data_IF_169685851017
#
_entry.id   IF_169685851017
#
_cell.length_a   1.000
_cell.length_b   1.000
_cell.length_c   1.000
_cell.angle_alpha   90.00
_cell.angle_beta   90.00
_cell.angle_gamma   90.00
#
_symmetry.space_group_name_H-M   'P 1'
#
loop_
_entity.id
_entity.type
_entity.pdbx_description
1 polymer ?
#
# COMPACT_ATOMS: atom_id res chain seq x y z
N UNK A 1 -2.11 17.69 51.84
CA UNK A 1 -2.86 18.35 50.74
C UNK A 1 -1.60 18.77 49.79
N UNK A 2 -0.42 18.85 49.83
CA UNK A 2 0.73 19.05 49.30
C UNK A 2 1.44 18.32 48.04
N UNK A 3 1.13 16.90 48.73
CA UNK A 3 2.00 15.65 47.83
C UNK A 3 1.07 15.08 47.22
N UNK A 4 -0.09 15.22 46.72
CA UNK A 4 -1.03 14.69 45.44
C UNK A 4 -1.04 15.70 44.58
N UNK A 5 -0.45 17.23 44.99
CA UNK A 5 -0.64 18.14 43.92
C UNK A 5 1.25 17.90 42.87
N UNK A 6 2.21 17.66 43.90
CA UNK A 6 3.56 17.28 43.03
C UNK A 6 3.45 15.97 42.19
N UNK A 7 2.74 15.14 42.52
CA UNK A 7 2.54 13.84 41.64
C UNK A 7 1.35 14.01 40.65
N UNK A 8 0.77 14.86 40.38
CA UNK A 8 -0.25 15.01 39.19
C UNK A 8 0.63 16.11 38.04
N UNK A 9 1.31 16.99 38.94
CA UNK A 9 2.04 17.68 38.08
C UNK A 9 3.37 16.61 37.37
N UNK A 10 3.83 15.71 38.00
CA UNK A 10 4.48 15.17 37.39
C UNK A 10 4.97 14.10 36.33
N UNK A 11 3.28 13.20 36.41
CA UNK A 11 2.79 12.64 36.12
C UNK A 11 2.39 13.60 34.93
N UNK A 12 1.77 14.54 34.61
CA UNK A 12 1.57 15.37 33.72
C UNK A 12 3.42 15.57 32.43
N UNK A 13 3.84 15.93 33.42
CA UNK A 13 5.61 16.28 32.88
C UNK A 13 5.44 15.35 31.99
N UNK A 14 6.23 13.91 32.60
CA UNK A 14 5.95 12.74 32.10
C UNK A 14 5.25 11.98 31.01
N UNK A 15 4.05 12.27 30.97
CA UNK A 15 2.74 12.49 29.52
C UNK A 15 3.34 12.82 28.70
N UNK A 16 3.07 14.60 28.76
CA UNK A 16 3.75 15.37 27.91
C UNK A 16 4.99 14.95 27.47
N UNK A 17 6.29 14.49 27.98
CA UNK A 17 7.59 14.16 27.54
C UNK A 17 7.25 12.85 27.00
N UNK A 18 6.60 11.40 27.16
CA UNK A 18 6.16 11.08 26.33
C UNK A 18 5.41 11.15 24.75
N UNK A 19 4.37 11.93 24.83
CA UNK A 19 3.67 12.65 23.72
C UNK A 19 4.86 13.21 22.74
N UNK A 20 5.17 14.24 23.14
CA UNK A 20 6.49 14.79 22.07
C UNK A 20 7.39 13.71 21.76
N UNK A 21 8.00 12.72 22.45
CA UNK A 21 8.79 11.70 21.94
C UNK A 21 7.71 10.67 21.27
N UNK A 22 6.68 10.64 21.12
CA UNK A 22 5.54 9.41 19.91
C UNK A 22 5.95 10.30 18.86
N UNK A 23 5.48 11.76 19.26
CA UNK A 23 5.64 12.76 18.10
C UNK A 23 6.39 12.67 17.00
N UNK A 24 8.04 12.44 17.62
CA UNK A 24 8.80 12.77 17.16
C UNK A 24 9.27 11.75 16.16
N UNK A 25 8.39 10.44 16.88
CA UNK A 25 9.22 9.54 15.99
C UNK A 25 8.41 8.83 14.93
N UNK A 26 6.99 9.44 15.38
CA UNK A 26 5.75 9.36 13.97
C UNK A 26 6.26 10.53 12.71
N UNK A 27 7.22 11.74 12.98
CA UNK A 27 7.49 11.79 12.00
C UNK A 27 8.79 11.59 11.92
N UNK A 28 9.94 11.17 12.14
CA UNK A 28 11.02 10.37 11.80
C UNK A 28 10.55 9.23 10.48
N UNK A 29 8.89 8.11 10.99
CA UNK A 29 8.77 7.40 10.54
C UNK A 29 7.86 7.76 9.38
N UNK A 30 7.18 8.76 9.20
CA UNK A 30 6.90 10.05 8.25
C UNK A 30 7.95 9.87 7.08
N UNK A 31 9.01 10.38 7.14
CA UNK A 31 9.92 10.85 6.68
C UNK A 31 10.55 9.78 5.96
N UNK A 32 10.80 8.81 6.53
CA UNK A 32 11.42 7.23 5.92
C UNK A 32 10.88 6.63 4.93
N UNK A 33 9.24 6.87 5.35
CA UNK A 33 8.23 6.25 4.52
C UNK A 33 8.43 6.57 3.02
N UNK A 34 8.35 8.38 3.05
CA UNK A 34 8.27 9.07 1.93
C UNK A 34 9.45 8.62 1.17
N UNK A 35 10.81 8.44 1.68
CA UNK A 35 12.17 7.93 1.26
C UNK A 35 11.89 6.61 0.29
N UNK A 36 11.45 5.90 1.04
CA UNK A 36 11.13 5.11 0.76
C UNK A 36 10.28 4.28 -0.82
N UNK A 37 9.13 5.17 -0.91
CA UNK A 37 8.50 5.35 -2.08
C UNK A 37 9.01 6.10 -3.27
N UNK A 38 9.69 7.05 -2.90
CA UNK A 38 10.76 7.41 -4.06
C UNK A 38 11.60 6.48 -4.57
N UNK A 39 12.58 6.09 -3.64
CA UNK A 39 13.39 4.87 -4.43
C UNK A 39 12.60 3.84 -4.55
N UNK A 40 11.23 3.30 -4.01
CA UNK A 40 10.34 2.52 -4.89
C UNK A 40 10.14 2.66 -6.20
N UNK A 41 9.73 3.97 -6.04
CA UNK A 41 8.98 4.28 -7.63
C UNK A 41 10.26 4.69 -8.75
N UNK A 42 11.64 4.54 -8.68
CA UNK A 42 12.53 4.43 -9.22
C UNK A 42 13.11 3.42 -9.73
N UNK A 43 13.06 2.69 -8.60
CA UNK A 43 13.43 0.75 -8.88
C UNK A 43 12.20 0.26 -10.07
N UNK A 44 10.79 0.52 -10.15
CA UNK A 44 10.01 0.09 -10.63
C UNK A 44 9.90 0.71 -11.94
N UNK A 45 10.38 1.97 -12.75
CA UNK A 45 10.84 3.11 -13.89
C UNK A 45 12.00 2.41 -14.52
N UNK A 46 13.07 1.97 -14.03
CA UNK A 46 14.35 1.46 -14.53
C UNK A 46 13.99 -0.04 -14.38
N UNK A 47 13.10 -0.72 -14.06
CA UNK A 47 13.16 -2.38 -14.49
C UNK A 47 12.53 -2.79 -15.41
N UNK A 48 13.35 -4.00 -16.54
CA UNK A 48 12.71 -4.25 -17.53
C UNK A 48 11.29 -4.94 -17.56
N UNK A 49 10.47 -4.28 -18.67
CA UNK A 49 8.78 -4.40 -18.57
C UNK A 49 8.66 -6.02 -18.57
N UNK A 50 9.34 -6.93 -18.83
CA UNK A 50 8.98 -8.38 -18.44
C UNK A 50 9.29 -8.75 -17.44
N UNK A 51 10.01 -8.28 -16.45
CA UNK A 51 9.96 -8.36 -14.99
C UNK A 51 8.78 -7.91 -14.63
N UNK A 52 8.74 -6.48 -14.84
CA UNK A 52 7.32 -6.09 -14.30
C UNK A 52 6.26 -7.36 -14.75
N UNK A 53 6.06 -7.69 -15.66
CA UNK A 53 4.89 -8.48 -16.36
C UNK A 53 5.05 -9.66 -15.17
N UNK A 54 6.04 -10.38 -14.75
CA UNK A 54 5.97 -11.83 -13.94
C UNK A 54 5.82 -11.12 -12.41
N UNK A 55 6.18 -9.97 -12.26
CA UNK A 55 5.34 -9.25 -11.09
C UNK A 55 3.50 -9.09 -10.77
N UNK A 56 3.48 -8.44 -11.25
CA UNK A 56 1.99 -8.45 -12.34
C UNK A 56 1.23 -9.50 -11.92
N UNK A 57 2.08 -10.34 -12.61
CA UNK A 57 1.01 -11.89 -12.52
C UNK A 57 1.41 -12.64 -11.50
N UNK A 58 2.34 -12.58 -10.53
CA UNK A 58 2.72 -12.82 -9.40
C UNK A 58 2.06 -12.30 -8.39
N UNK A 59 1.34 -11.02 -8.68
CA UNK A 59 0.51 -10.54 -8.10
C UNK A 59 -1.66 -10.43 -8.36
N UNK A 60 -1.65 -11.42 -9.07
CA UNK A 60 -2.82 -11.90 -9.19
C UNK A 60 -3.34 -12.50 -7.94
N UNK A 61 -4.07 -12.77 -6.97
CA UNK A 61 -4.91 -13.44 -6.69
C UNK A 61 -4.53 -14.57 -6.56
N UNK A 62 -3.97 -15.59 -6.00
CA UNK A 62 -4.05 -17.01 -5.92
C UNK A 62 -5.35 -17.39 -6.43
N UNK A 63 -5.37 -18.29 -7.53
CA UNK A 63 -6.43 -18.86 -8.08
C UNK A 63 -7.56 -19.71 -7.43
N UNK A 64 -8.10 -18.92 -6.20
CA UNK A 64 -9.40 -19.72 -5.75
C UNK A 64 -10.45 -18.55 -6.55
N UNK A 65 -10.77 -18.73 -7.34
CA UNK A 65 -12.00 -18.44 -8.09
C UNK A 65 -12.91 -17.90 -7.29
N UNK A 66 -13.32 -17.14 -5.99
CA UNK A 66 -14.57 -17.36 -5.33
C UNK A 66 -13.79 -15.87 -4.59
N UNK A 67 -12.84 -15.22 -4.61
CA UNK A 67 -11.79 -14.05 -4.78
C UNK A 67 -11.55 -13.24 -5.68
N UNK A 68 -11.08 -13.52 -6.70
CA UNK A 68 -10.89 -12.83 -7.80
C UNK A 68 -11.99 -11.80 -8.73
N UNK A 69 -12.99 -10.89 -7.80
CA UNK A 69 -13.86 -10.47 -8.81
C UNK A 69 -12.90 -9.52 -9.69
N UNK A 70 -12.76 -9.75 -11.05
CA UNK A 70 -12.73 -9.02 -11.60
C UNK A 70 -13.38 -7.87 -12.42
N UNK A 71 -14.54 -7.77 -12.05
CA UNK A 71 -15.45 -6.49 -12.39
C UNK A 71 -14.95 -5.38 -11.13
N UNK A 72 -14.60 -5.99 -9.97
CA UNK A 72 -13.79 -4.76 -8.71
C UNK A 72 -12.64 -4.26 -9.53
N UNK A 73 -12.49 -2.74 -9.71
CA UNK A 73 -11.39 -2.45 -10.55
C UNK A 73 -11.08 -1.94 -9.33
N UNK A 74 -10.22 -2.57 -7.79
CA UNK A 74 -9.56 -2.34 -6.65
C UNK A 74 -8.98 -3.58 -6.96
N UNK A 75 -9.24 -4.65 -7.45
CA UNK A 75 -8.34 -5.90 -7.68
C UNK A 75 -7.36 -6.04 -8.64
N UNK A 76 -6.51 -6.33 -7.99
CA UNK A 76 -5.87 -7.04 -9.49
C UNK A 76 -6.49 -7.68 -11.26
N UNK A 77 -6.11 -7.39 -11.99
CA UNK A 77 -4.88 -6.73 -12.64
C UNK A 77 -5.42 -5.16 -13.00
N UNK A 78 -6.75 -4.30 -12.32
CA UNK A 78 -6.77 -3.28 -12.48
C UNK A 78 -6.16 -2.32 -11.82
N UNK A 79 -6.14 -2.30 -10.41
CA UNK A 79 -5.33 -1.68 -9.97
C UNK A 79 -3.82 -1.34 -9.90
N UNK A 80 -3.09 -2.62 -10.87
CA UNK A 80 -1.68 -2.23 -11.38
C UNK A 80 -2.02 -1.40 -12.69
N UNK A 81 -2.88 -1.41 -13.22
CA UNK A 81 -3.43 -0.37 -14.19
C UNK A 81 -3.01 0.87 -14.02
N UNK A 82 -3.94 1.76 -12.84
CA UNK A 82 -4.07 2.50 -12.54
C UNK A 82 -2.87 3.36 -11.58
N UNK A 83 -1.60 2.99 -11.84
CA UNK A 83 -0.54 3.37 -11.21
C UNK A 83 0.20 4.70 -12.26
N UNK A 84 0.34 4.35 -13.36
CA UNK A 84 0.92 5.11 -14.28
C UNK A 84 0.55 4.33 -15.86
N UNK A 85 0.55 5.35 -16.86
CA UNK A 85 0.63 5.04 -17.79
C UNK A 85 1.33 4.11 -18.26
N UNK A 86 2.83 3.85 -18.04
CA UNK A 86 3.88 2.69 -17.96
C UNK A 86 3.58 1.76 -17.57
N UNK A 87 2.90 1.47 -16.50
CA UNK A 87 2.23 0.12 -15.98
C UNK A 87 0.75 -0.37 -16.88
N UNK A 88 0.15 0.74 -16.88
CA UNK A 88 -1.15 0.63 -18.15
C UNK A 88 -0.30 -0.37 -19.48
N UNK A 89 0.24 0.30 -19.98
CA UNK A 89 1.00 -0.20 -21.43
C UNK A 89 1.33 -1.69 -20.94
N UNK A 90 2.17 -2.01 -19.81
CA UNK A 90 2.74 -3.26 -19.53
C UNK A 90 1.45 -4.37 -19.18
N UNK A 91 0.12 -3.91 -18.34
CA UNK A 91 -0.95 -4.60 -18.20
C UNK A 91 -1.50 -4.72 -19.36
N UNK A 92 -1.99 -3.83 -20.13
CA UNK A 92 -2.45 -4.13 -21.88
C UNK A 92 -1.54 -5.32 -22.39
N UNK A 93 -0.26 -4.96 -22.43
CA UNK A 93 0.37 -5.88 -22.96
C UNK A 93 1.11 -7.60 -22.61
N UNK A 94 0.45 -7.79 -21.45
CA UNK A 94 0.89 -8.80 -20.72
C UNK A 94 -0.70 -9.40 -20.83
N UNK A 95 -0.97 -10.36 -21.84
CA UNK A 95 -2.05 -11.35 -21.85
C UNK A 95 -2.71 -11.98 -21.02
N UNK A 96 -1.75 -12.72 -20.63
CA UNK A 96 -1.72 -13.77 -18.94
C UNK A 96 -2.62 -13.40 -18.00
N UNK A 97 -2.23 -11.81 -17.94
CA UNK A 97 -3.38 -10.65 -17.20
C UNK A 97 -4.59 -11.09 -17.00
N UNK A 98 -5.47 -11.30 -17.56
CA UNK A 98 -6.40 -10.86 -18.66
C UNK A 98 -6.81 -12.42 -19.22
N UNK A 99 -6.27 -13.52 -18.69
CA UNK A 99 -6.72 -14.92 -19.09
C UNK A 99 -8.08 -15.39 -18.55
N UNK A 100 -8.15 -14.79 -17.11
CA UNK A 100 -9.35 -15.36 -16.68
C UNK A 100 -10.16 -14.25 -16.09
N UNK A 101 -11.43 -14.19 -16.35
CA UNK A 101 -12.31 -13.07 -16.50
C UNK A 101 -13.45 -13.31 -15.48
N UNK A 102 -13.54 -13.22 -14.13
CA UNK A 102 -15.28 -13.16 -13.35
C UNK A 102 -15.67 -12.18 -13.08
N UNK A 103 -17.00 -12.58 -13.17
CA UNK A 103 -18.03 -11.06 -13.66
C UNK A 103 -18.60 -11.63 -11.81
N UNK A 104 -19.17 -11.07 -11.12
CA UNK A 104 -20.41 -10.76 -10.10
C UNK A 104 -21.30 -10.43 -10.92
N UNK A 105 -22.07 -11.77 -11.39
CA UNK A 105 -23.87 -11.56 -12.08
C UNK A 105 -25.06 -11.29 -10.62
N UNK A 106 -25.31 -10.68 -10.19
CA UNK A 106 -26.56 -10.10 -9.55
C UNK A 106 -27.69 -10.10 -10.05
N UNK A 107 -28.82 -11.54 -9.52
CA UNK A 107 -29.35 -11.56 -10.94
C UNK A 107 -30.54 -10.59 -10.49
N UNK A 108 -31.04 -9.69 -10.98
CA UNK A 108 -32.35 -8.55 -10.80
C UNK A 108 -33.38 -8.98 -9.87
#
# INVERSE_FOLDING_TARGET
MSGNSRRAVWLNTAISNLRSRLDDLEEEMTLLSEQSVEMVGILFRRMPPSVLSQIFLSALPTLDHRKGNTSDMKQTPWVLSQVCMSWRKICLATPQLWSTICVDYKEP
#
